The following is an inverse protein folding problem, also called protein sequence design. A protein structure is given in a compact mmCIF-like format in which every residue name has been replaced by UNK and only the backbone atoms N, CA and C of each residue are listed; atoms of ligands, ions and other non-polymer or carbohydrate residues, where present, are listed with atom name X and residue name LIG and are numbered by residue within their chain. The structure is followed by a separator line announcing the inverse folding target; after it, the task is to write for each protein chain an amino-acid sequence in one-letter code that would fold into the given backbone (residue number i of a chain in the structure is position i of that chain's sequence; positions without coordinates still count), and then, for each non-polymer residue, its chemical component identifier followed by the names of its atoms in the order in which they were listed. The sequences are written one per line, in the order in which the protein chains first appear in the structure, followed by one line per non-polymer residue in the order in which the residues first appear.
data_IF_353435608273
#
_entry.id   IF_353435608273
#
_cell.length_a   1.000
_cell.length_b   1.000
_cell.length_c   1.000
_cell.angle_alpha   90.00
_cell.angle_beta   90.00
_cell.angle_gamma   90.00
#
_symmetry.space_group_name_H-M   'P 1'
#
loop_
_entity.id
_entity.type
_entity.pdbx_description
1 polymer ?
#
# COMPACT_ATOMS: atom_id res chain seq x y z
N UNK A 1 -9.40 -3.15 23.53
CA UNK A 1 -9.67 -3.44 22.31
C UNK A 1 -10.36 -4.43 22.93
N UNK A 2 -11.40 -4.39 22.10
CA UNK A 2 -11.92 -5.70 22.46
C UNK A 2 -11.41 -7.20 21.28
N UNK A 3 -10.75 -8.13 22.30
CA UNK A 3 -10.30 -8.85 21.18
C UNK A 3 -11.54 -10.24 20.55
N UNK A 4 -11.07 -10.15 19.31
CA UNK A 4 -12.10 -10.69 18.11
C UNK A 4 -12.29 -12.39 18.72
N UNK A 5 -13.23 -13.28 19.51
CA UNK A 5 -12.96 -14.26 19.66
C UNK A 5 -13.84 -15.65 19.23
N UNK A 6 -14.92 -14.99 19.08
CA UNK A 6 -15.54 -15.78 18.23
C UNK A 6 -15.49 -15.96 16.55
N UNK A 7 -15.65 -17.33 16.49
CA UNK A 7 -15.30 -17.38 15.02
C UNK A 7 -16.24 -16.69 14.27
N UNK A 8 -17.39 -16.18 14.16
CA UNK A 8 -18.32 -15.34 13.16
C UNK A 8 -17.77 -14.13 13.41
N UNK A 9 -16.93 -13.61 14.49
CA UNK A 9 -17.13 -11.94 14.43
C UNK A 9 -15.47 -11.94 13.57
N UNK A 10 -14.94 -12.67 13.79
CA UNK A 10 -13.50 -13.03 12.63
C UNK A 10 -14.04 -12.86 11.57
N UNK A 11 -14.70 -13.80 10.96
CA UNK A 11 -15.20 -14.07 9.58
C UNK A 11 -16.16 -12.78 9.41
N UNK A 12 -16.70 -11.84 10.26
CA UNK A 12 -17.77 -10.91 9.97
C UNK A 12 -15.80 -9.30 9.88
N UNK A 13 -15.04 -10.15 9.98
CA UNK A 13 -14.03 -8.96 10.43
C UNK A 13 -13.20 -9.07 8.67
N UNK A 14 -13.08 -10.43 8.38
CA UNK A 14 -12.57 -10.83 7.26
C UNK A 14 -12.79 -10.40 6.50
N UNK A 15 -14.28 -10.62 6.38
CA UNK A 15 -14.99 -10.06 5.06
C UNK A 15 -14.77 -8.38 4.46
N UNK A 16 -15.14 -7.76 6.19
CA UNK A 16 -14.61 -5.94 5.88
C UNK A 16 -13.25 -5.88 5.78
N UNK A 17 -12.37 -6.32 5.68
CA UNK A 17 -11.00 -6.25 5.56
C UNK A 17 -10.46 -6.79 3.79
N UNK A 18 -11.41 -7.47 3.57
CA UNK A 18 -11.75 -7.66 2.12
C UNK A 18 -12.29 -7.22 1.58
N UNK A 19 -13.27 -6.41 2.18
CA UNK A 19 -13.92 -5.19 0.96
C UNK A 19 -13.03 -4.06 0.81
N UNK A 20 -12.17 -3.63 2.23
CA UNK A 20 -11.44 -2.20 2.34
C UNK A 20 -10.54 -2.75 1.44
N UNK A 21 -9.81 -3.83 0.88
CA UNK A 21 -8.67 -4.38 0.07
C UNK A 21 -9.35 -3.93 -1.72
N UNK A 22 -10.21 -3.94 -2.09
CA UNK A 22 -10.97 -3.97 -2.99
C UNK A 22 -11.20 -2.11 -3.39
N UNK A 23 -11.34 -1.59 -2.33
CA UNK A 23 -11.24 -0.42 -2.27
C UNK A 23 -10.54 0.53 -2.65
N UNK A 24 -9.19 0.05 -2.23
CA UNK A 24 -7.91 0.57 -2.22
C UNK A 24 -6.84 -0.13 -3.58
N UNK A 25 -7.48 -0.75 -4.30
CA UNK A 25 -6.77 -1.47 -5.21
C UNK A 25 -6.20 -0.80 -6.31
N UNK A 26 -6.92 0.32 -6.59
CA UNK A 26 -6.56 1.64 -7.49
C UNK A 26 -4.94 2.47 -6.21
N UNK A 27 -4.15 1.66 -6.70
CA UNK A 27 -2.89 1.74 -5.91
C UNK A 27 -1.41 2.07 -6.70
N UNK A 28 -0.84 3.17 -6.42
CA UNK A 28 0.84 3.24 -6.93
C UNK A 28 1.57 2.51 -6.01
N UNK A 29 2.52 2.05 -6.18
CA UNK A 29 3.85 1.40 -5.27
C UNK A 29 4.75 2.79 -5.50
N UNK A 30 5.40 3.23 -4.16
CA UNK A 30 6.27 4.70 -4.65
C UNK A 30 5.64 5.53 -3.54
N UNK A 31 6.75 6.73 -4.37
CA UNK A 31 6.41 8.10 -2.95
C UNK A 31 6.22 8.63 -4.61
N UNK A 32 5.46 9.81 -4.35
CA UNK A 32 5.41 11.09 -5.39
C UNK A 32 6.56 12.07 -5.11
N UNK A 33 7.76 12.28 -5.77
CA UNK A 33 8.50 13.32 -5.68
C UNK A 33 8.78 14.60 -6.33
N UNK A 34 8.95 15.93 -5.98
CA UNK A 34 8.14 16.73 -6.83
C UNK A 34 10.42 17.60 -6.78
N UNK A 35 10.67 17.80 -7.73
CA UNK A 35 11.83 17.83 -8.33
C UNK A 35 11.90 19.74 -9.11
N UNK A 36 12.76 20.54 -8.33
CA UNK A 36 12.70 21.92 -9.18
C UNK A 36 13.82 21.93 -10.02
N UNK A 37 13.21 21.94 -11.22
CA UNK A 37 14.28 21.84 -12.64
C UNK A 37 14.75 23.15 -13.08
N UNK A 38 15.46 23.47 -13.50
CA UNK A 38 16.06 24.59 -14.71
C UNK A 38 15.21 24.06 -16.02
N UNK A 39 14.49 24.56 -16.64
CA UNK A 39 13.92 24.12 -17.77
C UNK A 39 15.41 25.01 -18.95
N UNK A 40 15.51 23.96 -20.34
CA UNK A 40 16.80 24.45 -21.14
C UNK A 40 16.31 25.39 -21.99
N UNK A 41 14.79 25.48 -22.03
CA UNK A 41 14.19 26.77 -23.24
C UNK A 41 14.85 27.70 -22.60
N UNK A 42 15.06 28.58 -23.49
CA UNK A 42 15.35 30.29 -23.25
C UNK A 42 14.35 31.00 -22.89
N UNK A 43 13.40 30.94 -23.45
CA UNK A 43 11.99 31.81 -23.12
C UNK A 43 11.31 31.40 -21.79
N UNK A 44 11.48 30.30 -21.39
CA UNK A 44 11.28 29.84 -20.20
C UNK A 44 11.10 30.64 -18.49
N UNK A 45 10.15 30.69 -17.92
CA UNK A 45 9.97 31.48 -16.66
C UNK A 45 11.08 31.07 -15.86
N UNK A 46 11.49 30.15 -16.31
CA UNK A 46 12.52 29.52 -15.04
C UNK A 46 14.45 30.47 -14.94
N UNK A 47 14.08 31.13 -16.51
CA UNK A 47 15.33 30.98 -16.54
C UNK A 47 15.61 32.97 -16.19
N UNK A 48 14.14 33.34 -15.78
CA UNK A 48 14.17 34.77 -14.83
C UNK A 48 14.20 34.24 -13.26
N UNK A 49 14.12 33.34 -12.85
CA UNK A 49 14.09 32.78 -11.05
C UNK A 49 13.61 31.58 -11.04
N UNK A 50 12.62 31.72 -11.72
CA UNK A 50 11.39 30.72 -11.04
C UNK A 50 11.42 29.11 -12.12
N UNK A 51 11.44 28.47 -10.95
CA UNK A 51 12.18 26.72 -11.45
C UNK A 51 10.79 25.80 -11.90
N UNK A 52 10.82 25.64 -12.66
CA UNK A 52 10.00 24.24 -13.39
C UNK A 52 10.41 23.02 -12.12
N UNK A 53 8.90 22.70 -11.46
CA UNK A 53 8.97 21.55 -10.77
C UNK A 53 8.32 20.48 -11.49
N UNK A 54 8.82 19.26 -11.07
CA UNK A 54 8.66 18.33 -12.14
C UNK A 54 8.23 17.18 -10.75
N UNK A 55 7.27 16.39 -11.10
CA UNK A 55 7.29 15.36 -10.24
C UNK A 55 6.86 13.81 -10.69
N UNK A 56 7.53 12.87 -9.94
CA UNK A 56 7.93 11.15 -10.21
C UNK A 56 7.17 10.65 -9.07
N UNK A 57 7.48 9.31 -9.75
CA UNK A 57 6.55 8.30 -8.93
C UNK A 57 7.59 7.54 -8.64
N UNK A 58 8.73 7.70 -7.77
CA UNK A 58 9.99 7.12 -7.51
C UNK A 58 9.60 5.47 -6.26
N UNK A 59 10.01 4.89 -6.96
CA UNK A 59 9.75 3.49 -5.98
C UNK A 59 11.33 2.43 -6.73
N UNK A 60 11.32 1.45 -5.76
CA UNK A 60 12.20 0.26 -6.16
C UNK A 60 11.61 -0.60 -7.43
N UNK A 61 12.59 -1.06 -8.07
CA UNK A 61 12.28 -2.39 -8.54
C UNK A 61 13.56 -2.87 -8.86
N UNK A 62 14.16 -4.31 -8.24
CA UNK A 62 14.77 -5.56 -8.55
C UNK A 62 15.92 -4.64 -7.97
N UNK A 63 15.94 -3.53 -6.87
CA UNK A 63 16.76 -2.87 -6.01
C UNK A 63 17.25 -1.67 -7.07
N UNK A 64 17.27 -1.46 -7.53
CA UNK A 64 17.02 -0.45 -8.28
C UNK A 64 16.14 0.95 -8.60
N UNK A 65 16.15 1.96 -7.80
CA UNK A 65 15.28 3.03 -8.08
C UNK A 65 14.56 3.72 -9.19
N UNK A 66 13.54 3.64 -9.74
CA UNK A 66 13.04 4.16 -10.68
C UNK A 66 11.74 5.15 -10.63
N UNK A 67 12.06 6.09 -11.55
CA UNK A 67 11.41 7.45 -11.08
C UNK A 67 10.66 7.30 -12.63
N UNK A 68 9.01 7.72 -12.30
CA UNK A 68 8.46 7.91 -13.82
C UNK A 68 7.44 8.86 -13.59
N UNK A 69 7.62 9.79 -14.58
CA UNK A 69 7.19 11.07 -14.64
C UNK A 69 5.67 11.08 -14.66
N UNK A 70 5.43 12.15 -13.97
CA UNK A 70 3.62 12.31 -13.53
C UNK A 70 3.33 13.92 -13.57
N UNK A 71 2.39 13.81 -14.70
CA UNK A 71 1.91 15.13 -15.34
C UNK A 71 1.38 15.88 -14.22
N UNK A 72 1.82 17.45 -14.05
CA UNK A 72 1.17 17.93 -12.95
C UNK A 72 -0.11 17.90 -12.17
N UNK A 73 -0.91 17.73 -13.91
CA UNK A 73 -2.41 18.23 -13.22
C UNK A 73 -2.94 16.25 -12.99
N UNK A 74 -2.28 15.64 -12.70
CA UNK A 74 -2.37 14.25 -12.03
C UNK A 74 -1.14 13.83 -10.47
N UNK A 75 -0.87 15.23 -10.05
CA UNK A 75 0.45 14.91 -9.20
C UNK A 75 -1.35 14.44 -7.78
N UNK A 76 -2.10 14.97 -7.76
CA UNK A 76 -2.75 14.57 -6.17
C UNK A 76 -3.58 13.57 -6.44
N UNK A 77 -4.37 12.82 -7.36
CA UNK A 77 -4.38 11.98 -7.92
C UNK A 77 -3.60 10.88 -7.70
N UNK A 78 -2.10 10.65 -8.13
CA UNK A 78 -1.12 10.30 -7.96
C UNK A 78 -1.05 10.07 -6.27
N UNK A 79 -0.87 10.84 -5.96
CA UNK A 79 -0.39 10.88 -4.39
C UNK A 79 -1.53 9.99 -3.28
N UNK A 80 -3.14 10.16 -3.85
CA UNK A 80 -4.19 9.53 -3.18
C UNK A 80 -3.49 8.17 -3.76
N UNK A 81 -3.19 7.63 -5.03
CA UNK A 81 -3.16 6.41 -5.18
C UNK A 81 -1.72 5.69 -4.29
N UNK A 82 -0.83 6.58 -3.68
CA UNK A 82 0.25 5.97 -3.36
C UNK A 82 -0.33 5.62 -1.79
N UNK A 83 -1.42 6.70 -1.02
CA UNK A 83 -1.79 6.32 -0.10
C UNK A 83 -2.40 5.53 0.04
N UNK A 84 -3.36 5.00 -0.99
CA UNK A 84 -3.84 3.55 -0.70
C UNK A 84 -3.03 2.75 -1.14
N UNK A 85 -1.61 2.55 -1.55
CA UNK A 85 -1.40 1.43 -1.06
C UNK A 85 -0.46 1.58 0.59
N UNK A 86 -0.28 2.82 0.90
CA UNK A 86 -0.14 2.67 2.41
C UNK A 86 -0.92 2.09 2.88
N UNK A 87 -2.52 2.22 3.13
CA UNK A 87 -3.34 1.75 3.41
C UNK A 87 -3.42 0.42 3.36
N UNK A 88 -3.58 0.06 2.59
CA UNK A 88 -3.57 -1.06 2.00
C UNK A 88 -2.78 -2.30 2.67
N UNK A 89 -1.31 -1.74 2.92
CA UNK A 89 -0.37 -2.41 3.74
C UNK A 89 -0.97 -2.86 5.47
N UNK A 90 -1.58 -1.84 5.66
CA UNK A 90 -1.72 -1.88 7.31
C UNK A 90 -2.96 -2.71 6.79
N UNK A 91 -4.04 -3.03 6.36
CA UNK A 91 -5.08 -3.45 5.93
C UNK A 91 -5.13 -5.17 5.82
N UNK A 92 -3.76 -5.22 5.00
CA UNK A 92 -3.06 -6.41 4.85
C UNK A 92 -2.57 -6.92 5.89
N UNK A 93 -1.76 -6.14 6.89
CA UNK A 93 -1.34 -7.06 7.93
C UNK A 93 -2.49 -7.16 9.14
N UNK A 94 -3.23 -6.49 9.11
CA UNK A 94 -4.48 -6.57 9.70
C UNK A 94 -5.43 -8.03 9.71
N UNK A 95 -6.05 -8.45 8.32
CA UNK A 95 -5.87 -9.47 7.66
C UNK A 95 -5.26 -10.90 7.93
N UNK A 96 -4.28 -10.41 7.78
CA UNK A 96 -3.22 -11.62 8.70
C UNK A 96 -3.76 -11.85 9.57
N UNK A 97 -3.53 -10.95 10.64
CA UNK A 97 -3.91 -11.54 12.07
C UNK A 97 -5.14 -12.33 12.09
N UNK A 98 -5.97 -11.30 11.08
CA UNK A 98 -7.38 -11.97 11.82
C UNK A 98 -7.37 -13.86 10.68
N UNK A 99 -6.51 -13.55 10.32
CA UNK A 99 -6.44 -14.99 8.96
C UNK A 99 -6.01 -15.98 10.11
N UNK A 100 -4.81 -15.68 11.08
CA UNK A 100 -3.93 -16.44 11.69
C UNK A 100 -5.07 -16.92 12.69
N UNK A 101 -5.74 -15.69 13.25
CA UNK A 101 -7.02 -16.22 14.33
C UNK A 101 -7.91 -17.58 14.01
N UNK A 102 -8.10 -17.28 12.52
CA UNK A 102 -9.71 -18.49 12.23
C UNK A 102 -8.68 -19.44 12.11
N UNK A 103 -7.48 -19.70 11.39
CA UNK A 103 -6.34 -20.91 12.00
C UNK A 103 -6.34 -21.53 13.13
N UNK A 104 -6.11 -20.81 13.90
CA UNK A 104 -6.03 -21.02 15.72
C UNK A 104 -7.33 -22.01 15.75
N UNK A 105 -8.09 -20.91 15.66
CA UNK A 105 -9.76 -21.52 16.40
C UNK A 105 -10.06 -22.47 15.27
N UNK A 106 -9.53 -22.78 13.93
CA UNK A 106 -10.01 -24.03 13.31
C UNK A 106 -8.77 -25.27 13.84
N UNK A 107 -7.89 -25.08 14.56
CA UNK A 107 -7.07 -26.34 14.44
C UNK A 107 -7.67 -26.76 15.82
N UNK A 108 -8.03 -25.96 16.80
CA UNK A 108 -8.71 -26.10 18.08
C UNK A 108 -10.17 -26.69 17.82
N UNK A 109 -10.99 -26.73 17.21
CA UNK A 109 -12.29 -27.60 16.56
C UNK A 109 -12.04 -28.31 16.11
N UNK A 110 -10.84 -28.86 15.56
CA UNK A 110 -10.85 -30.56 15.15
C UNK A 110 -10.17 -31.43 16.04
N UNK A 111 -9.40 -30.62 16.97
CA UNK A 111 -8.59 -31.36 18.14
C UNK A 111 -7.62 -32.20 17.18
N UNK A 112 -7.22 -31.58 15.88
CA UNK A 112 -6.07 -32.62 15.54
C UNK A 112 -4.97 -32.37 16.30
N UNK A 113 -3.76 -33.79 16.29
CA UNK A 113 -3.01 -33.95 16.59
C UNK A 113 -2.09 -32.67 16.37
N UNK A 114 -1.05 -31.59 16.58
CA UNK A 114 0.08 -31.02 15.83
C UNK A 114 0.45 -31.56 15.55
N UNK A 115 0.80 -30.86 13.98
CA UNK A 115 1.76 -31.59 13.23
C UNK A 115 3.30 -30.95 13.81
N UNK A 116 4.04 -31.81 13.13
CA UNK A 116 5.83 -31.78 13.58
C UNK A 116 5.55 -29.94 12.69
N UNK A 117 6.60 -29.31 13.65
CA UNK A 117 6.54 -28.21 12.41
C UNK A 117 7.72 -28.20 11.61
N UNK A 118 7.29 -28.16 10.93
CA UNK A 118 8.57 -28.06 9.69
C UNK A 118 9.14 -27.06 9.85
N UNK A 119 9.67 -26.59 9.76
CA UNK A 119 9.55 -25.73 9.87
C UNK A 119 10.21 -25.17 8.75
N UNK A 120 10.36 -24.79 8.85
CA UNK A 120 10.62 -24.60 7.92
C UNK A 120 11.14 -23.50 7.91
#
# INVERSE_FOLDING_TARGET
MAKLNSLDELKKRQQQLKTKIKQLLDLLIGSVVGYQMKCGKKNCKCVQGERHICFYLSYKKQGKTVNNYVPKHLVDEARSMTDNHKQLKQVLAELSEVNFELLRQRDKLKKSPEPKANKR
#
